data_IF_686328282024
#
_entry.id   IF_686328282024
#
_cell.length_a   1.000
_cell.length_b   1.000
_cell.length_c   1.000
_cell.angle_alpha   90.00
_cell.angle_beta   90.00
_cell.angle_gamma   90.00
#
_symmetry.space_group_name_H-M   'P 1'
#
loop_
_entity.id
_entity.type
_entity.pdbx_description
1 polymer ?
#
# COMPACT_ATOMS: atom_id res chain seq x y z
N UNK A 1 2.40 0.61 -3.28
CA UNK A 1 3.07 -0.44 -4.25
C UNK A 1 3.97 -1.62 -3.47
N UNK A 2 3.21 -2.76 -4.16
CA UNK A 2 3.97 -4.24 -3.59
C UNK A 2 4.65 -4.75 -4.60
N UNK A 3 5.68 -5.29 -4.20
CA UNK A 3 6.47 -6.24 -5.19
C UNK A 3 6.97 -7.26 -4.42
N UNK A 4 6.86 -8.56 -5.47
CA UNK A 4 7.74 -9.93 -5.08
C UNK A 4 8.04 -10.08 -5.94
N UNK A 5 9.36 -10.69 -5.91
CA UNK A 5 10.30 -11.78 -6.87
C UNK A 5 10.66 -13.27 -5.99
N UNK A 6 11.62 -13.74 -6.68
CA UNK A 6 12.57 -14.85 -6.03
C UNK A 6 12.96 -15.15 -4.68
N UNK A 7 13.97 -13.64 -4.48
CA UNK A 7 14.36 -13.43 -3.16
C UNK A 7 13.52 -12.56 -2.09
N UNK A 8 12.23 -12.43 -2.01
CA UNK A 8 11.44 -11.73 -1.32
C UNK A 8 10.27 -11.12 -1.72
N UNK A 9 9.01 -10.58 -0.58
CA UNK A 9 8.38 -9.69 -1.47
C UNK A 9 8.25 -8.52 0.08
N UNK A 10 7.64 -7.53 -0.54
CA UNK A 10 7.75 -6.25 0.07
C UNK A 10 6.77 -5.36 0.13
N UNK A 11 6.67 -4.48 0.61
CA UNK A 11 5.95 -2.95 0.14
C UNK A 11 6.79 -1.96 0.34
N UNK A 12 6.27 -0.31 -0.57
CA UNK A 12 6.71 0.77 -0.36
C UNK A 12 5.40 0.89 -0.19
N UNK A 13 5.11 2.43 0.87
CA UNK A 13 4.09 3.39 1.16
C UNK A 13 4.72 4.60 1.33
N UNK A 14 3.86 5.45 1.12
CA UNK A 14 3.73 6.84 0.51
C UNK A 14 2.37 7.80 0.85
N UNK A 15 2.86 8.14 2.00
CA UNK A 15 1.68 9.16 2.31
C UNK A 15 2.16 10.88 2.25
N UNK A 16 1.78 11.75 1.36
CA UNK A 16 1.40 13.22 0.78
C UNK A 16 0.39 13.74 2.19
N UNK A 17 1.04 14.56 2.44
CA UNK A 17 -0.08 15.83 3.47
C UNK A 17 0.31 16.99 2.34
N UNK A 18 -0.99 18.39 2.15
CA UNK A 18 -0.82 19.19 1.93
C UNK A 18 -0.23 20.31 1.71
N UNK A 19 0.91 20.37 2.58
CA UNK A 19 2.03 21.14 2.40
C UNK A 19 3.60 20.48 2.16
N UNK A 20 2.90 19.53 1.22
CA UNK A 20 4.10 18.45 0.58
C UNK A 20 4.75 17.40 1.42
N UNK A 21 4.58 17.58 2.64
CA UNK A 21 5.37 16.88 3.49
C UNK A 21 4.97 15.02 3.03
N UNK A 22 6.03 14.70 3.19
CA UNK A 22 6.17 13.17 2.71
C UNK A 22 6.89 12.07 4.01
N UNK A 23 6.07 11.45 3.57
CA UNK A 23 6.30 9.74 5.04
C UNK A 23 6.38 8.78 3.52
N UNK A 24 7.28 8.04 3.93
CA UNK A 24 8.08 7.07 3.05
C UNK A 24 8.32 6.46 4.03
N UNK A 25 7.65 4.46 4.07
CA UNK A 25 8.17 3.62 4.82
C UNK A 25 7.77 2.40 3.92
N UNK A 26 8.88 2.01 3.54
CA UNK A 26 9.12 0.25 3.32
C UNK A 26 9.12 -0.76 4.22
N UNK A 27 8.42 -1.71 3.78
CA UNK A 27 8.30 -2.93 4.48
C UNK A 27 8.62 -4.24 3.50
N UNK A 28 9.38 -4.75 4.59
CA UNK A 28 10.00 -6.47 3.84
C UNK A 28 9.00 -7.52 4.39
N UNK A 29 8.42 -8.01 4.12
CA UNK A 29 7.31 -9.54 4.43
C UNK A 29 8.45 -10.46 4.90
N UNK A 30 8.28 -10.75 5.74
CA UNK A 30 8.67 -11.80 6.63
C UNK A 30 7.76 -13.39 5.53
N UNK A 31 7.34 -13.22 5.22
CA UNK A 31 6.20 -14.59 4.57
C UNK A 31 6.68 -14.12 2.57
N UNK A 32 6.36 -15.33 2.00
CA UNK A 32 5.96 -14.96 0.58
C UNK A 32 5.00 -14.78 -0.19
N UNK A 33 4.91 -13.40 -0.66
CA UNK A 33 3.54 -12.97 -1.93
C UNK A 33 3.82 -13.24 -2.91
N UNK A 34 2.55 -13.37 -3.62
CA UNK A 34 2.57 -12.92 -5.12
C UNK A 34 2.91 -11.50 -5.33
N UNK A 35 2.54 -11.02 -6.19
CA UNK A 35 2.82 -9.24 -6.63
C UNK A 35 1.41 -8.64 -5.98
N UNK A 36 0.25 -9.60 -6.57
CA UNK A 36 -0.88 -9.54 -6.35
C UNK A 36 -0.96 -8.97 -4.44
N UNK A 37 -0.94 -10.08 -3.68
CA UNK A 37 -0.54 -10.06 -2.59
C UNK A 37 -0.15 -9.12 -2.03
N UNK A 38 1.26 -8.78 -2.53
CA UNK A 38 2.24 -7.42 -1.82
C UNK A 38 1.49 -6.35 -2.27
N UNK A 39 0.85 -5.99 -3.14
CA UNK A 39 -0.24 -4.97 -3.50
C UNK A 39 -1.07 -4.12 -2.49
N UNK A 40 -2.08 -5.53 -2.51
CA UNK A 40 -2.79 -6.33 -1.36
C UNK A 40 -2.15 -5.40 -0.11
N UNK A 41 -1.09 -6.09 0.57
CA UNK A 41 -0.42 -5.49 1.89
C UNK A 41 0.37 -4.21 1.87
N UNK A 42 0.72 -3.64 0.97
CA UNK A 42 1.03 -2.21 0.47
C UNK A 42 -0.17 -1.53 1.11
N UNK A 43 -1.68 -1.57 0.09
CA UNK A 43 -2.48 -0.77 0.78
C UNK A 43 -2.80 -0.64 2.02
N UNK A 44 -3.23 -2.01 2.41
CA UNK A 44 -3.15 -2.33 4.30
C UNK A 44 -2.21 -1.63 5.33
N UNK A 45 -0.97 -1.22 4.92
CA UNK A 45 -0.20 -1.14 5.60
C UNK A 45 -0.32 0.08 5.39
N UNK A 46 -0.29 0.80 4.16
CA UNK A 46 -0.60 2.46 4.30
C UNK A 46 -1.88 3.27 5.00
N UNK A 47 -2.77 2.57 5.05
CA UNK A 47 -4.31 2.60 5.38
C UNK A 47 -3.74 2.83 7.05
N UNK A 48 -3.09 1.67 7.83
CA UNK A 48 -2.85 1.22 9.09
C UNK A 48 -1.76 2.50 9.44
N UNK A 49 -0.61 2.69 8.64
CA UNK A 49 -0.06 4.03 8.27
C UNK A 49 -0.95 5.24 8.46
N UNK A 50 -2.20 5.71 8.10
CA UNK A 50 -2.86 6.57 7.86
C UNK A 50 -3.68 6.77 9.13
N UNK A 51 -4.13 6.12 9.91
CA UNK A 51 -4.76 5.40 11.09
C UNK A 51 -4.03 5.59 12.23
N UNK A 52 -3.05 5.61 12.32
CA UNK A 52 -2.00 5.67 13.68
C UNK A 52 -1.41 7.48 13.48
N UNK A 53 -1.42 8.00 12.17
CA UNK A 53 -1.31 9.28 11.92
C UNK A 53 -2.40 10.05 12.56
N UNK A 54 -3.62 9.40 12.96
CA UNK A 54 -4.95 10.19 12.92
C UNK A 54 -5.46 10.69 11.83
N UNK A 55 -5.50 10.17 10.53
CA UNK A 55 -5.94 10.95 9.43
C UNK A 55 -7.32 10.45 9.37
N UNK A 56 -8.10 11.48 8.99
CA UNK A 56 -9.72 11.06 9.00
C UNK A 56 -10.37 10.74 7.53
N UNK A 57 -9.40 11.37 6.41
CA UNK A 57 -10.33 10.84 5.22
C UNK A 57 -8.31 10.68 4.38
N UNK A 58 -8.30 9.63 3.38
CA UNK A 58 -7.55 9.49 2.66
C UNK A 58 -7.79 9.37 0.89
N UNK A 59 -6.93 9.49 0.38
CA UNK A 59 -7.34 9.23 -1.08
C UNK A 59 -6.18 7.78 -1.51
N UNK A 60 -6.58 6.84 -1.54
CA UNK A 60 -5.46 5.55 -2.08
C UNK A 60 -5.24 5.70 -3.72
N UNK A 61 -3.71 5.62 -4.05
CA UNK A 61 -3.20 5.70 -5.56
C UNK A 61 -2.81 4.13 -5.42
N UNK A 62 -2.92 3.20 -6.22
CA UNK A 62 -2.64 2.48 -6.72
C UNK A 62 -2.41 1.93 -8.19
N UNK A 63 -1.17 1.51 -8.84
CA UNK A 63 -0.82 0.96 -10.16
C UNK A 63 -1.72 -0.62 -10.29
N UNK A 64 -2.53 -1.12 -9.50
CA UNK A 64 -2.86 -2.75 -9.72
C UNK A 64 -4.15 -2.41 -9.56
N UNK A 65 -4.55 -2.43 -10.89
CA UNK A 65 -6.00 -2.23 -11.65
C UNK A 65 -6.79 -3.04 -10.58
N UNK A 66 -6.51 -4.30 -10.61
CA UNK A 66 -6.94 -5.25 -9.38
C UNK A 66 -7.38 -4.93 -8.37
N UNK A 67 -6.51 -4.59 -7.71
CA UNK A 67 -6.77 -3.72 -5.78
C UNK A 67 -7.68 -2.73 -6.30
N UNK A 68 -7.05 -1.69 -7.20
CA UNK A 68 -8.45 -0.78 -7.51
C UNK A 68 -9.65 -1.03 -8.03
N UNK A 69 -10.20 -1.96 -8.92
CA UNK A 69 -11.26 -2.38 -9.01
C UNK A 69 -11.93 -3.47 -7.83
N UNK A 70 -11.71 -3.98 -7.04
CA UNK A 70 -12.24 -4.63 -5.96
C UNK A 70 -12.53 -4.09 -5.15
N UNK A 71 -11.63 -3.05 -4.27
CA UNK A 71 -11.76 -2.21 -3.54
C UNK A 71 -13.17 -0.75 -4.23
N UNK A 72 -12.99 -0.74 -4.90
CA UNK A 72 -14.12 0.10 -5.66
C UNK A 72 -15.15 -0.21 -5.80
N UNK A 73 -15.65 -2.40 -5.83
CA UNK A 73 -15.91 -2.74 -6.09
C UNK A 73 -17.14 -2.80 -7.69
N UNK A 74 -16.58 -2.74 -8.49
CA UNK A 74 -16.35 -3.07 -9.58
C UNK A 74 -16.25 -3.94 -10.41
N UNK A 75 -15.45 -4.80 -9.55
CA UNK A 75 -15.28 -6.58 -9.72
C UNK A 75 -16.12 -7.42 -9.29
#
# INVERSE_FOLDING_TARGET
>A
DGASNLRGSGAGVVLEGPDGVLIEQSLKFEFRASNNQAEYEALIAGIRLAIEMGLKELRAKSDSQLVTSQVAGEF
#
